data_IF_927536752635
#
_entry.id   IF_927536752635
#
_cell.length_a   1.000
_cell.length_b   1.000
_cell.length_c   1.000
_cell.angle_alpha   90.00
_cell.angle_beta   90.00
_cell.angle_gamma   90.00
#
_symmetry.space_group_name_H-M   'P 1'
#
loop_
_entity.id
_entity.type
_entity.pdbx_description
1 polymer ?
#
# COMPACT_ATOMS: atom_id res chain seq x y z
N UNK A 1 -19.99 -13.62 16.15
CA UNK A 1 -18.74 -14.21 14.79
C UNK A 1 -17.74 -13.96 15.59
N UNK A 2 -16.71 -15.07 15.47
CA UNK A 2 -15.36 -14.84 15.50
C UNK A 2 -14.83 -14.22 14.44
N UNK A 3 -13.55 -13.30 14.90
CA UNK A 3 -13.14 -12.53 14.22
C UNK A 3 -11.74 -12.96 13.44
N UNK A 4 -11.19 -13.47 11.87
CA UNK A 4 -10.75 -14.07 11.22
C UNK A 4 -9.98 -12.61 10.84
N UNK A 5 -8.26 -12.72 11.41
CA UNK A 5 -7.42 -11.91 11.44
C UNK A 5 -6.62 -12.54 10.35
N UNK A 6 -6.66 -13.98 10.50
CA UNK A 6 -5.44 -14.77 10.00
C UNK A 6 -4.31 -14.33 8.46
N UNK A 7 -2.78 -13.96 8.34
CA UNK A 7 -2.32 -13.77 7.80
C UNK A 7 -2.72 -14.45 6.53
N UNK A 8 -3.13 -13.50 5.31
CA UNK A 8 -3.71 -14.50 4.24
C UNK A 8 -2.34 -14.02 3.05
N UNK A 9 -1.94 -14.92 2.11
CA UNK A 9 -1.81 -14.03 0.47
C UNK A 9 -2.59 -14.07 -0.69
N UNK A 10 -2.23 -13.29 -1.55
CA UNK A 10 -2.73 -12.87 -1.95
C UNK A 10 -2.92 -13.79 -3.50
N UNK A 11 -4.45 -13.99 -4.27
CA UNK A 11 -4.54 -14.57 -5.15
C UNK A 11 -4.45 -14.49 -6.52
N UNK A 12 -3.91 -14.53 -7.83
CA UNK A 12 -3.89 -14.30 -9.01
C UNK A 12 -5.23 -14.16 -9.37
N UNK A 13 -5.44 -13.14 -9.70
CA UNK A 13 -6.96 -12.44 -10.50
C UNK A 13 -6.66 -12.45 -11.90
N UNK A 14 -5.77 -12.41 -12.71
CA UNK A 14 -5.31 -11.89 -14.28
C UNK A 14 -3.37 -12.24 -14.28
N UNK A 15 -3.14 -12.52 -15.63
CA UNK A 15 -2.00 -11.97 -15.85
C UNK A 15 -1.70 -12.92 -17.20
N UNK A 16 -0.26 -12.64 -17.62
CA UNK A 16 0.22 -13.62 -18.77
C UNK A 16 1.54 -13.29 -18.93
N UNK A 17 2.20 -13.12 -19.93
CA UNK A 17 3.60 -13.21 -20.27
C UNK A 17 4.50 -12.22 -19.71
N UNK A 18 3.19 -10.93 -19.66
CA UNK A 18 3.52 -9.44 -19.08
C UNK A 18 3.83 -9.43 -17.58
N UNK A 19 3.24 -10.16 -17.00
CA UNK A 19 3.25 -10.51 -15.54
C UNK A 19 1.38 -10.61 -15.10
N UNK A 20 1.38 -10.15 -13.54
CA UNK A 20 0.09 -10.66 -13.01
C UNK A 20 -0.50 -9.46 -12.06
N UNK A 21 -1.63 -10.03 -12.18
CA UNK A 21 -2.10 -9.05 -10.84
C UNK A 21 -2.78 -9.81 -9.93
N UNK A 22 -2.75 -9.83 -8.60
CA UNK A 22 -3.09 -10.29 -7.54
C UNK A 22 -3.96 -9.68 -6.69
N UNK A 23 -4.99 -10.38 -5.82
CA UNK A 23 -5.80 -9.44 -4.80
C UNK A 23 -5.69 -10.19 -3.70
N UNK A 24 -6.16 -9.64 -2.21
CA UNK A 24 -6.90 -10.51 -1.15
C UNK A 24 -8.17 -10.43 -1.39
N UNK A 25 -8.39 -11.71 -1.09
CA UNK A 25 -10.03 -12.25 -1.09
C UNK A 25 -11.12 -11.96 0.01
N UNK A 26 -12.00 -10.51 0.30
CA UNK A 26 -12.78 -10.87 1.13
C UNK A 26 -13.31 -11.73 1.48
N UNK A 27 -13.25 -12.66 1.22
CA UNK A 27 -14.23 -13.92 1.28
C UNK A 27 -12.93 -15.24 2.51
N UNK A 28 -11.44 -14.67 2.14
CA UNK A 28 -10.70 -15.48 3.20
C UNK A 28 -9.90 -14.46 4.03
N UNK A 29 -10.62 -13.33 4.04
CA UNK A 29 -10.07 -12.37 5.20
C UNK A 29 -10.98 -11.15 5.09
N UNK A 30 -12.34 -11.60 5.83
CA UNK A 30 -13.59 -10.64 6.10
C UNK A 30 -13.37 -9.15 6.40
N UNK A 31 -12.40 -9.20 7.25
CA UNK A 31 -12.20 -7.78 7.57
C UNK A 31 -11.32 -6.67 6.17
N UNK A 32 -11.26 -7.20 5.38
CA UNK A 32 -10.88 -6.23 3.77
C UNK A 32 -12.41 -5.70 4.06
N UNK A 33 -13.41 -6.22 3.48
CA UNK A 33 -15.17 -5.98 3.39
C UNK A 33 -15.07 -5.19 4.32
N UNK A 34 -14.98 -5.67 6.20
CA UNK A 34 -15.71 -4.96 6.68
C UNK A 34 -14.88 -3.70 7.44
N UNK A 35 -13.96 -3.69 6.95
CA UNK A 35 -13.00 -2.59 7.29
C UNK A 35 -13.09 -1.36 6.04
N UNK A 36 -13.47 -1.71 5.27
CA UNK A 36 -13.39 -1.09 3.40
C UNK A 36 -12.17 -1.08 3.17
N UNK A 37 -11.46 -2.19 3.41
CA UNK A 37 -9.69 -1.73 3.15
C UNK A 37 -9.57 -2.89 1.55
N UNK A 38 -8.76 -1.93 0.63
CA UNK A 38 -8.49 -2.69 -0.61
C UNK A 38 -7.11 -2.67 -0.35
N UNK A 39 -6.90 -4.44 -1.15
CA UNK A 39 -5.38 -4.47 -1.21
C UNK A 39 -5.86 -5.19 -1.94
N UNK A 40 -3.88 -5.38 -3.19
CA UNK A 40 -3.58 -5.79 -4.24
C UNK A 40 -2.23 -5.60 -4.85
N UNK A 41 -1.70 -6.65 -5.16
CA UNK A 41 -0.25 -6.69 -5.98
C UNK A 41 -0.31 -6.93 -7.21
N UNK A 42 0.63 -5.68 -8.12
CA UNK A 42 0.94 -5.99 -9.39
C UNK A 42 2.48 -6.62 -9.40
N UNK A 43 2.15 -7.41 -10.36
CA UNK A 43 4.15 -7.84 -10.34
C UNK A 43 4.12 -8.10 -12.11
N UNK A 44 5.43 -7.69 -12.64
CA UNK A 44 5.49 -7.50 -14.04
C UNK A 44 6.86 -7.69 -14.47
N UNK A 45 7.13 -8.83 -15.07
CA UNK A 45 8.11 -9.52 -16.26
C UNK A 45 8.60 -8.14 -17.07
N UNK A 46 9.95 -8.60 -17.09
CA UNK A 46 10.76 -7.66 -18.62
C UNK A 46 10.10 -7.62 -19.47
N UNK A 47 10.07 -6.24 -19.80
CA UNK A 47 8.92 -6.13 -20.66
C UNK A 47 7.19 -5.88 -21.18
N UNK A 48 6.82 -6.16 -19.29
CA UNK A 48 5.75 -5.88 -19.09
C UNK A 48 4.59 -4.74 -18.69
N UNK A 49 3.78 -4.34 -18.99
CA UNK A 49 2.97 -3.55 -19.72
C UNK A 49 1.69 -3.49 -18.93
N UNK A 50 1.82 -3.10 -17.57
CA UNK A 50 0.26 -3.32 -17.05
C UNK A 50 -0.85 -1.90 -17.65
N UNK A 51 -1.52 -2.19 -18.36
CA UNK A 51 -2.55 -1.09 -19.62
C UNK A 51 -2.68 0.02 -18.95
N UNK A 52 -2.90 0.92 -19.38
CA UNK A 52 -3.43 2.32 -18.97
C UNK A 52 -4.90 1.70 -18.38
N UNK A 53 -5.49 2.38 -17.28
CA UNK A 53 -6.49 1.94 -16.04
C UNK A 53 -6.94 3.17 -15.08
N UNK A 54 -7.94 3.16 -14.73
CA UNK A 54 -8.14 3.89 -13.39
C UNK A 54 -8.93 3.16 -12.46
N UNK A 55 -9.32 3.53 -11.28
CA UNK A 55 -9.68 2.87 -10.32
C UNK A 55 -11.03 3.60 -9.19
N UNK A 56 -11.89 3.19 -8.84
CA UNK A 56 -12.90 3.43 -7.85
C UNK A 56 -12.44 3.71 -6.45
N UNK A 57 -11.49 3.48 -6.22
CA UNK A 57 -10.98 3.46 -5.22
C UNK A 57 -9.29 4.57 -4.87
N UNK A 58 -9.58 5.21 -3.97
CA UNK A 58 -7.93 6.18 -3.70
C UNK A 58 -6.76 5.28 -2.68
N UNK A 59 -5.79 4.80 -3.37
CA UNK A 59 -4.82 4.03 -2.84
C UNK A 59 -3.45 4.64 -2.82
N UNK A 60 -2.49 4.08 -2.18
CA UNK A 60 -1.10 4.36 -1.99
C UNK A 60 -0.25 3.13 -3.05
N UNK A 61 0.08 3.34 -3.70
CA UNK A 61 1.34 2.23 -3.99
C UNK A 61 2.69 2.10 -3.52
N UNK A 62 3.14 1.22 -2.84
CA UNK A 62 4.76 0.93 -2.81
C UNK A 62 5.24 -0.09 -3.54
N UNK A 63 6.72 0.68 -3.73
CA UNK A 63 7.47 -0.60 -4.72
C UNK A 63 8.32 -1.65 -3.75
N UNK A 64 7.54 -2.95 -3.87
CA UNK A 64 8.41 -3.88 -2.58
C UNK A 64 9.48 -4.36 -3.56
N UNK A 65 9.66 -4.58 -5.08
CA UNK A 65 10.53 -5.21 -5.59
C UNK A 65 11.09 -4.45 -6.75
N UNK A 66 12.10 -4.21 -7.64
CA UNK A 66 12.77 -3.71 -8.67
C UNK A 66 12.69 -2.66 -9.32
N UNK A 67 12.94 -1.99 -10.38
CA UNK A 67 12.82 -0.89 -10.48
C UNK A 67 11.84 -0.90 -12.04
N UNK A 68 11.16 0.64 -12.71
CA UNK A 68 10.97 0.54 -13.99
C UNK A 68 9.95 1.86 -13.98
N UNK A 69 9.06 2.31 -15.13
CA UNK A 69 8.33 3.16 -15.14
C UNK A 69 7.08 3.67 -15.12
N UNK A 70 6.31 4.48 -14.25
CA UNK A 70 5.12 4.38 -14.52
C UNK A 70 4.18 6.08 -15.31
N UNK A 71 3.56 6.02 -15.72
CA UNK A 71 2.95 6.98 -15.81
C UNK A 71 1.73 7.18 -15.12
N UNK A 72 1.28 8.83 -14.51
CA UNK A 72 0.13 9.15 -14.36
C UNK A 72 -0.22 10.74 -14.88
N UNK A 73 -1.51 9.93 -15.00
CA UNK A 73 -2.58 11.28 -15.23
C UNK A 73 -3.80 11.61 -14.33
N UNK A 74 -3.30 12.47 -13.46
CA UNK A 74 -4.72 13.00 -12.59
C UNK A 74 -5.60 13.68 -13.60
N UNK A 75 -7.09 13.81 -12.89
CA UNK A 75 -7.76 14.91 -13.79
C UNK A 75 -7.70 15.91 -14.12
N UNK A 76 -8.00 16.90 -15.37
CA UNK A 76 -7.45 17.57 -16.37
C UNK A 76 -5.75 17.79 -15.94
N UNK A 77 -5.15 16.83 -15.75
CA UNK A 77 -3.46 17.18 -15.87
C UNK A 77 -2.60 16.22 -17.25
N UNK A 78 -1.94 16.99 -17.47
CA UNK A 78 -0.68 16.60 -18.20
C UNK A 78 -0.26 15.21 -17.65
N UNK A 79 0.23 13.78 -18.73
CA UNK A 79 1.32 12.55 -18.12
C UNK A 79 2.21 13.12 -17.43
N UNK A 80 2.15 12.39 -16.03
CA UNK A 80 3.37 12.46 -15.43
C UNK A 80 4.02 11.56 -15.89
N UNK A 81 5.30 10.93 -16.25
CA UNK A 81 6.23 10.14 -16.25
C UNK A 81 7.31 9.68 -15.50
N UNK A 82 7.39 8.86 -14.28
CA UNK A 82 8.03 8.96 -13.49
C UNK A 82 8.69 7.65 -13.57
N UNK A 83 9.95 7.73 -13.01
CA UNK A 83 11.15 6.45 -12.64
C UNK A 83 10.59 5.90 -11.67
N UNK A 84 10.28 4.62 -11.25
CA UNK A 84 9.92 4.20 -10.28
C UNK A 84 10.89 2.94 -9.38
N UNK A 85 11.49 2.74 -8.34
CA UNK A 85 12.24 2.19 -7.67
C UNK A 85 11.83 1.26 -6.33
N UNK A 86 12.33 0.18 -5.87
CA UNK A 86 12.09 -0.19 -4.92
C UNK A 86 12.33 0.62 -3.56
N UNK A 87 10.78 1.09 -2.22
CA UNK A 87 10.62 1.88 -1.64
C UNK A 87 10.48 3.20 -1.94
N UNK A 88 10.03 3.21 -3.12
CA UNK A 88 9.20 4.27 -3.46
C UNK A 88 7.82 4.19 -3.43
N UNK A 89 6.78 5.26 -2.47
CA UNK A 89 5.68 5.46 -2.13
C UNK A 89 4.62 6.19 -3.02
N UNK A 90 3.74 5.73 -3.91
CA UNK A 90 2.84 6.90 -4.39
C UNK A 90 2.08 6.96 -4.18
N UNK A 91 0.94 7.80 -3.90
CA UNK A 91 0.24 8.18 -3.50
C UNK A 91 -1.16 8.55 -4.99
N UNK A 92 -2.08 7.84 -4.97
CA UNK A 92 -3.06 7.75 -6.11
C UNK A 92 -4.42 8.00 -5.59
N UNK A 93 -4.62 9.32 -5.92
CA UNK A 93 -6.22 9.67 -5.84
C UNK A 93 -7.25 9.02 -6.41
N UNK A 94 -8.06 9.03 -6.11
CA UNK A 94 -9.60 8.37 -6.85
C UNK A 94 -9.66 9.11 -8.26
N UNK A 95 -10.11 8.07 -9.20
CA UNK A 95 -10.61 8.41 -10.57
C UNK A 95 -8.88 9.12 -11.66
N UNK A 96 -7.65 8.69 -10.22
CA UNK A 96 -6.01 8.90 -11.41
C UNK A 96 -6.08 7.41 -12.42
N UNK A 97 -6.02 8.37 -13.48
CA UNK A 97 -5.40 7.29 -14.47
C UNK A 97 -3.85 6.53 -14.58
N UNK A 98 -3.62 5.56 -14.83
CA UNK A 98 -1.91 5.01 -14.53
C UNK A 98 -1.73 3.98 -15.48
N UNK A 99 -0.78 4.00 -15.63
CA UNK A 99 0.48 2.43 -16.23
C UNK A 99 1.64 2.24 -16.05
N UNK A 100 1.98 1.10 -16.17
CA UNK A 100 3.14 0.52 -15.17
C UNK A 100 3.76 -0.49 -16.05
N UNK A 101 4.94 -0.14 -16.59
CA UNK A 101 6.12 -0.69 -17.25
C UNK A 101 7.28 -0.83 -16.60
N UNK A 102 8.14 -2.31 -16.91
CA UNK A 102 9.02 -2.71 -16.33
C UNK A 102 9.79 -3.04 -17.72
N UNK A 103 10.86 -2.04 -17.66
CA UNK A 103 12.07 -2.47 -18.73
C UNK A 103 13.29 -3.36 -17.91
N UNK A 104 13.38 -3.75 -16.98
CA UNK A 104 14.58 -4.17 -16.37
C UNK A 104 14.55 -5.76 -16.29
N UNK A 105 15.48 -6.31 -16.20
CA UNK A 105 15.69 -8.19 -16.06
C UNK A 105 15.10 -8.30 -14.73
N UNK A 106 14.40 -7.75 -13.04
CA UNK A 106 14.21 -7.94 -12.34
C UNK A 106 12.81 -7.52 -12.06
N UNK A 107 12.02 -8.80 -11.75
CA UNK A 107 10.55 -8.32 -11.59
C UNK A 107 10.07 -7.03 -10.76
N UNK A 108 9.53 -6.21 -11.54
CA UNK A 108 8.87 -4.90 -10.61
C UNK A 108 7.48 -5.61 -9.88
N UNK A 109 7.16 -5.22 -8.65
CA UNK A 109 6.65 -5.75 -7.85
C UNK A 109 5.74 -4.52 -7.26
N UNK A 110 4.77 -3.80 -7.07
CA UNK A 110 3.85 -2.79 -6.49
C UNK A 110 2.66 -3.37 -5.97
N UNK A 111 3.25 -3.42 -4.76
CA UNK A 111 1.98 -3.18 -3.46
C UNK A 111 1.08 -2.10 -3.83
N UNK A 112 -0.35 -2.40 -3.61
CA UNK A 112 -1.56 -0.97 -3.57
C UNK A 112 -2.64 -1.72 -2.53
N UNK A 113 -2.23 -0.54 -1.34
CA UNK A 113 -3.75 -0.79 -0.47
C UNK A 113 -4.29 0.79 -0.17
N UNK A 114 -5.21 0.86 -0.23
CA UNK A 114 -6.30 1.95 0.22
C UNK A 114 -7.73 1.54 0.64
N UNK A 115 -8.83 2.77 0.32
CA UNK A 115 -10.24 2.78 1.26
C UNK A 115 -10.96 2.40 -0.21
N UNK A 116 -11.94 1.19 0.29
CA UNK A 116 -12.70 0.98 -0.51
C UNK A 116 -14.15 1.48 -0.26
N UNK A 117 -14.75 2.55 0.67
CA UNK A 117 -16.33 2.82 0.95
C UNK A 117 -16.60 3.53 0.52
N UNK A 118 -15.90 4.00 -0.57
CA UNK A 118 -16.49 4.88 -2.14
C UNK A 118 -16.38 3.98 -3.35
N UNK A 119 -16.27 2.78 -3.29
CA UNK A 119 -15.86 1.70 -4.46
C UNK A 119 -16.90 0.82 -4.33
N UNK A 120 -17.10 0.35 -5.74
CA UNK A 120 -18.15 -0.80 -6.17
C UNK A 120 -18.65 -1.62 -5.35
N UNK A 121 -17.49 -2.63 -4.50
CA UNK A 121 -17.37 -3.29 -3.99
C UNK A 121 -16.59 -3.30 -2.44
N UNK A 122 -17.05 -3.02 -1.48
CA UNK A 122 -16.42 -3.54 0.20
C UNK A 122 -15.13 -4.46 0.05
N UNK A 123 -14.00 -4.30 0.32
CA UNK A 123 -12.98 -5.27 0.48
C UNK A 123 -12.31 -5.48 -0.76
N UNK A 124 -12.74 -4.97 -2.24
CA UNK A 124 -11.63 -5.27 -3.33
C UNK A 124 -11.80 -3.96 -3.93
N UNK A 125 -10.57 -3.27 -4.72
CA UNK A 125 -10.61 -2.25 -5.68
C UNK A 125 -11.74 -3.19 -7.51
N UNK A 126 -11.88 -2.39 -7.27
CA UNK A 126 -12.84 -2.18 -9.16
C UNK A 126 -11.15 -1.18 -10.11
N UNK A 127 -10.82 -1.59 -11.07
CA UNK A 127 -10.12 -1.15 -11.56
C UNK A 127 -10.47 -1.00 -12.91
N UNK A 128 -10.43 -0.29 -13.55
CA UNK A 128 -10.99 0.27 -15.10
C UNK A 128 -10.22 0.41 -15.91
N UNK A 129 -10.19 -0.53 -16.94
CA UNK A 129 -9.22 -0.82 -18.23
C UNK A 129 -9.36 0.39 -19.11
N UNK A 130 -8.82 1.18 -20.20
CA UNK A 130 -9.35 2.06 -21.24
C UNK A 130 -8.70 0.92 -22.26
N UNK A 131 -8.13 0.38 -22.81
CA UNK A 131 -7.81 -0.62 -23.41
C UNK A 131 -7.50 -1.98 -23.03
N UNK A 132 -7.44 -2.78 -24.32
CA UNK A 132 -8.10 -4.50 -23.72
C UNK A 132 -9.36 -4.95 -23.64
N UNK A 133 -9.22 -6.61 -23.91
CA UNK A 133 -10.51 -7.37 -23.84
C UNK A 133 -11.55 -6.84 -22.58
N UNK A 134 -11.38 -6.28 -21.95
CA UNK A 134 -11.97 -5.68 -21.01
C UNK A 134 -11.86 -3.96 -20.78
N UNK A 135 -11.21 -3.41 -21.89
CA UNK A 135 -11.08 -2.40 -21.83
C UNK A 135 -12.55 -1.33 -22.44
N UNK A 136 -13.02 0.13 -22.01
CA UNK A 136 -14.25 0.37 -22.02
C UNK A 136 -14.51 0.61 -23.16
N UNK A 137 -13.33 0.90 -24.29
CA UNK A 137 -13.99 0.76 -25.39
C UNK A 137 -14.51 -0.52 -26.49
N UNK A 138 -14.82 -1.46 -25.29
CA UNK A 138 -15.70 -2.44 -25.62
C UNK A 138 -17.56 -2.31 -25.45
N UNK A 139 -17.69 -1.13 -24.63
CA UNK A 139 -18.97 -0.76 -24.40
C UNK A 139 -19.73 -0.22 -25.66
N UNK A 140 -18.77 0.52 -26.37
CA UNK A 140 -19.30 1.28 -27.13
C UNK A 140 -19.46 0.92 -29.24
N UNK A 141 -20.05 1.37 -29.57
CA UNK A 141 -20.07 0.85 -31.28
C UNK A 141 -19.34 1.28 -31.74
N UNK A 142 -18.26 1.07 -33.06
CA UNK A 142 -17.53 1.29 -33.94
C UNK A 142 -18.26 2.82 -34.38
N UNK A 143 -19.42 3.23 -34.96
CA UNK A 143 -19.73 4.41 -35.42
C UNK A 143 -19.37 5.70 -33.98
N UNK A 144 -19.95 5.04 -32.99
CA UNK A 144 -20.15 6.01 -31.80
C UNK A 144 -18.54 6.47 -31.30
N UNK A 145 -17.28 5.23 -31.43
CA UNK A 145 -16.35 6.08 -31.54
C UNK A 145 -15.62 7.15 -32.54
N UNK A 146 -16.05 6.37 -33.89
CA UNK A 146 -15.63 7.01 -35.15
C UNK A 146 -16.16 8.59 -35.25
N UNK A 147 -17.52 8.99 -34.89
CA UNK A 147 -18.04 10.10 -34.39
C UNK A 147 -17.67 11.16 -33.31
N UNK A 148 -17.03 9.96 -32.57
CA UNK A 148 -16.40 10.90 -31.22
C UNK A 148 -14.95 11.54 -31.10
N UNK A 149 -14.31 10.68 -32.36
CA UNK A 149 -12.98 10.85 -32.09
C UNK A 149 -12.61 11.85 -33.64
N UNK A 150 -13.50 11.84 -34.64
CA UNK A 150 -13.72 11.79 -36.00
C UNK A 150 -12.35 10.95 -36.63
N UNK A 151 -13.08 9.92 -36.94
CA UNK A 151 -12.24 8.67 -37.10
C UNK A 151 -12.78 7.75 -38.26
N UNK A 152 -12.51 7.69 -39.28
CA UNK A 152 -12.78 6.76 -40.48
C UNK A 152 -13.36 5.43 -39.83
N UNK A 153 -14.06 4.13 -40.47
CA UNK A 153 -14.30 3.20 -39.57
C UNK A 153 -13.49 2.31 -39.38
N UNK A 154 -12.51 2.31 -40.41
CA UNK A 154 -11.08 0.96 -40.69
C UNK A 154 -10.62 1.84 -39.19
N UNK A 155 -10.13 2.84 -38.99
CA UNK A 155 -9.05 3.12 -38.20
C UNK A 155 -9.50 2.71 -36.74
N UNK A 156 -11.05 3.18 -36.36
CA UNK A 156 -12.23 2.82 -35.06
C UNK A 156 -11.50 1.47 -34.96
N UNK A 157 -12.17 0.39 -36.03
CA UNK A 157 -11.91 -1.24 -35.88
C UNK A 157 -10.69 -1.80 -35.52
N UNK A 158 -9.45 -1.11 -36.01
CA UNK A 158 -8.35 -1.42 -35.49
C UNK A 158 -7.91 -0.68 -34.13
N UNK A 159 -7.96 0.38 -33.83
CA UNK A 159 -7.88 0.95 -32.45
C UNK A 159 -8.80 0.28 -31.25
N UNK A 160 -9.75 -0.25 -31.69
CA UNK A 160 -10.30 -0.58 -30.31
C UNK A 160 -10.33 -1.87 -30.40
N UNK A 161 -9.86 -3.55 -31.54
CA UNK A 161 -9.76 -4.60 -32.02
C UNK A 161 -8.55 -5.00 -31.98
N UNK A 162 -7.61 -3.89 -32.34
CA UNK A 162 -6.08 -4.29 -31.97
C UNK A 162 -5.23 -5.03 -30.59
N UNK A 163 -6.29 -4.83 -29.60
CA UNK A 163 -5.85 -4.65 -28.28
C UNK A 163 -6.31 -6.33 -27.50
N UNK A 164 -5.80 -7.40 -27.93
CA UNK A 164 -6.51 -8.80 -27.43
C UNK A 164 -6.10 -8.57 -25.68
N UNK A 165 -5.48 -8.36 -25.32
CA UNK A 165 -4.68 -8.84 -23.94
C UNK A 165 -5.85 -8.19 -22.91
N UNK A 166 -5.83 -9.02 -21.76
CA UNK A 166 -6.46 -8.37 -20.51
C UNK A 166 -5.46 -8.10 -19.48
N UNK A 167 -5.83 -5.90 -18.94
CA UNK A 167 -5.35 -5.68 -18.24
C UNK A 167 -3.26 -5.59 -18.34
N UNK A 168 -2.43 -6.68 -18.57
CA UNK A 168 -1.23 -6.67 -18.55
C UNK A 168 -1.19 -6.93 -19.57
N UNK A 169 -0.07 -6.71 -20.06
CA UNK A 169 0.48 -7.03 -21.85
C UNK A 169 2.23 -7.87 -21.78
N UNK A 170 3.21 -8.40 -22.81
CA UNK A 170 4.32 -8.13 -23.20
C UNK A 170 3.86 -7.54 -24.59
N UNK A 171 5.30 -6.09 -23.90
CA UNK A 171 5.95 -5.55 -25.08
C UNK A 171 6.99 -5.99 -25.59
N UNK A 172 6.93 -5.32 -27.11
CA UNK A 172 7.58 -6.07 -27.73
C UNK A 172 9.17 -4.77 -27.56
N UNK A 173 10.34 -5.54 -27.46
CA UNK A 173 11.34 -4.78 -27.41
C UNK A 173 11.87 -4.11 -28.09
N UNK A 174 11.54 -3.45 -29.36
CA UNK A 174 11.55 -2.19 -30.30
C UNK A 174 10.85 -1.28 -30.13
N UNK A 175 9.82 -1.35 -28.97
CA UNK A 175 8.63 -0.27 -28.60
C UNK A 175 9.44 0.37 -28.13
N UNK A 176 9.65 1.70 -28.28
CA UNK A 176 10.03 2.75 -27.40
C UNK A 176 8.93 3.34 -26.58
N UNK A 177 9.52 2.70 -24.98
CA UNK A 177 8.17 3.58 -23.85
C UNK A 177 8.63 4.80 -23.53
N UNK A 178 7.64 5.83 -23.49
CA UNK A 178 8.19 7.06 -22.68
C UNK A 178 9.14 6.91 -21.81
N UNK A 179 9.96 8.03 -21.39
CA UNK A 179 11.34 7.97 -20.83
C UNK A 179 10.83 9.17 -19.84
N UNK A 180 11.33 8.88 -18.62
CA UNK A 180 11.25 9.22 -17.40
C UNK A 180 11.61 11.14 -17.08
N UNK A 181 10.54 11.96 -16.83
CA UNK A 181 11.05 13.23 -16.60
C UNK A 181 11.79 13.38 -14.99
N UNK A 182 12.76 13.89 -15.21
CA UNK A 182 13.23 14.16 -13.21
C UNK A 182 12.45 14.89 -12.30
N UNK A 183 11.92 15.72 -12.76
CA UNK A 183 11.05 16.43 -12.41
C UNK A 183 9.46 16.32 -11.99
N UNK A 184 8.82 15.15 -12.87
CA UNK A 184 7.92 14.44 -12.61
C UNK A 184 7.49 13.86 -11.28
N UNK A 185 8.67 13.37 -10.66
CA UNK A 185 8.55 12.46 -9.18
C UNK A 185 8.12 13.45 -8.29
N UNK A 186 8.84 15.22 -8.28
CA UNK A 186 8.34 16.08 -7.16
C UNK A 186 7.20 15.94 -6.58
N UNK A 187 6.79 16.14 -5.43
CA UNK A 187 5.61 16.09 -4.82
C UNK A 187 4.86 14.82 -5.29
N UNK A 188 5.20 13.61 -6.04
CA UNK A 188 4.54 12.56 -6.04
C UNK A 188 5.06 11.08 -6.00
N UNK A 189 6.46 11.47 -5.38
CA UNK A 189 7.17 10.36 -5.12
C UNK A 189 7.78 10.32 -3.91
N UNK A 190 7.64 9.56 -2.63
CA UNK A 190 8.75 9.51 -1.62
C UNK A 190 9.50 8.14 -1.43
N UNK A 191 10.32 7.81 -1.45
CA UNK A 191 11.14 6.89 -0.95
C UNK A 191 11.21 6.38 0.20
N UNK A 192 10.49 5.33 0.95
CA UNK A 192 10.61 5.10 2.75
C UNK A 192 11.73 4.49 2.77
N UNK A 193 12.68 4.12 2.08
CA UNK A 193 14.14 3.28 2.44
C UNK A 193 15.23 4.52 2.65
N UNK A 194 14.86 5.90 1.56
CA UNK A 194 15.79 7.22 1.35
C UNK A 194 15.61 7.94 2.35
N UNK A 195 14.16 7.75 3.09
CA UNK A 195 13.48 9.17 3.76
C UNK A 195 14.00 9.51 5.07
N UNK A 196 14.04 10.25 5.53
CA UNK A 196 14.23 10.88 6.95
C UNK A 196 13.63 9.75 8.07
N UNK A 197 14.14 9.20 9.10
CA UNK A 197 13.24 8.45 9.65
C UNK A 197 12.37 8.66 10.96
N UNK A 198 11.18 8.89 11.13
CA UNK A 198 10.60 9.60 12.57
C UNK A 198 10.61 8.84 13.78
N UNK A 199 11.59 7.99 13.80
CA UNK A 199 11.96 7.10 14.26
C UNK A 199 13.20 6.12 13.81
N UNK A 200 14.37 5.96 14.86
CA UNK A 200 15.66 5.40 14.64
C UNK A 200 15.98 4.59 15.98
N UNK A 201 16.22 3.53 16.58
CA UNK A 201 16.31 2.98 17.90
C UNK A 201 17.59 1.84 17.47
N UNK A 202 18.56 2.45 17.77
CA UNK A 202 19.72 1.55 17.98
C UNK A 202 19.77 0.25 18.34
N UNK A 203 19.95 -0.90 17.62
CA UNK A 203 19.82 -2.46 17.43
C UNK A 203 18.34 -2.82 18.21
N UNK A 204 17.38 -1.97 17.20
CA UNK A 204 15.58 -2.01 18.13
C UNK A 204 14.79 -2.07 17.33
N UNK A 205 14.60 -0.85 15.87
CA UNK A 205 13.73 -0.81 14.82
C UNK A 205 13.97 0.57 13.91
N UNK A 206 13.48 0.76 12.82
CA UNK A 206 13.38 2.27 12.45
C UNK A 206 11.95 2.51 12.17
N UNK A 207 11.28 3.69 11.78
CA UNK A 207 9.92 4.48 11.68
C UNK A 207 10.45 5.28 10.42
N UNK A 208 9.26 5.02 8.89
CA UNK A 208 9.66 6.23 8.06
C UNK A 208 7.62 6.31 8.13
N UNK A 209 7.29 7.98 8.36
CA UNK A 209 5.46 8.04 8.07
C UNK A 209 5.24 8.83 6.98
N UNK A 210 4.60 8.24 6.17
CA UNK A 210 3.78 8.96 5.08
C UNK A 210 2.92 9.75 5.79
N UNK A 211 2.78 11.10 5.54
CA UNK A 211 1.89 12.40 5.52
C UNK A 211 1.72 13.28 4.41
N UNK A 212 1.34 14.45 4.45
CA UNK A 212 0.85 15.60 3.76
C UNK A 212 2.20 16.40 4.30
N UNK A 213 3.30 16.56 4.59
CA UNK A 213 4.21 17.79 4.70
C UNK A 213 5.54 16.63 3.57
N UNK A 214 5.89 15.54 3.70
CA UNK A 214 6.32 14.55 2.82
C UNK A 214 6.24 13.74 1.47
N UNK A 215 4.55 13.80 1.55
CA UNK A 215 4.28 13.29 0.28
C UNK A 215 2.73 14.07 -0.14
N UNK A 216 2.56 15.55 -0.41
CA UNK A 216 1.29 16.01 -0.60
C UNK A 216 0.13 15.42 -1.25
N UNK A 217 0.32 14.41 -1.70
CA UNK A 217 -0.52 14.19 -2.35
C UNK A 217 -1.71 13.16 -1.40
N UNK A 218 -1.01 12.61 -0.86
CA UNK A 218 -1.44 11.79 0.85
C UNK A 218 -2.62 12.29 1.37
N UNK A 219 -2.94 13.57 1.16
CA UNK A 219 -4.07 14.24 1.89
C UNK A 219 -5.40 14.08 0.51
N UNK A 220 -5.14 13.93 -0.29
CA UNK A 220 -6.41 13.62 -1.45
C UNK A 220 -6.48 11.93 -1.43
N UNK A 221 -5.61 11.05 -0.91
CA UNK A 221 -5.84 9.72 -0.29
C UNK A 221 -6.50 9.37 0.95
N UNK A 222 -6.63 10.56 1.23
CA UNK A 222 -7.24 10.46 2.84
C UNK A 222 -6.93 9.83 4.18
N UNK A 223 -5.70 9.33 4.14
CA UNK A 223 -5.09 8.12 5.31
C UNK A 223 -3.47 8.28 5.07
N UNK A 224 -3.33 8.04 6.70
CA UNK A 224 -1.92 7.87 6.64
C UNK A 224 -1.13 6.64 6.16
N UNK A 225 0.68 6.48 6.11
CA UNK A 225 1.04 5.34 5.99
C UNK A 225 2.57 4.88 6.64
N UNK A 226 2.66 3.59 7.64
CA UNK A 226 3.53 3.95 8.20
C UNK A 226 4.39 2.11 7.82
N UNK A 227 5.89 2.61 7.68
CA UNK A 227 6.83 1.30 7.67
C UNK A 227 7.56 1.77 8.78
N UNK A 228 7.48 -0.26 9.35
CA UNK A 228 7.94 -0.18 10.68
C UNK A 228 8.32 -1.84 11.89
N UNK A 229 8.97 -2.10 12.58
CA UNK A 229 9.54 -3.44 13.23
C UNK A 229 9.36 -3.44 14.57
N UNK A 230 8.91 -4.70 14.97
CA UNK A 230 8.63 -4.42 16.40
C UNK A 230 9.46 -5.78 17.76
N UNK A 231 8.22 -6.39 18.47
CA UNK A 231 8.10 -5.92 19.66
C UNK A 231 7.86 -7.16 20.93
N UNK A 232 6.49 -7.38 21.02
CA UNK A 232 5.49 -7.98 21.48
C UNK A 232 4.61 -8.43 22.63
N UNK A 233 3.62 -8.78 22.41
CA UNK A 233 2.30 -8.81 23.35
C UNK A 233 1.47 -8.10 23.75
N UNK A 234 -0.16 -8.61 23.98
CA UNK A 234 -0.92 -10.22 24.08
C UNK A 234 -1.70 -10.06 23.30
N UNK A 235 -2.17 -11.66 23.05
CA UNK A 235 -2.77 -11.89 21.87
C UNK A 235 -3.91 -12.28 21.33
N UNK A 236 -4.75 -11.22 20.35
CA UNK A 236 -5.57 -12.04 19.80
C UNK A 236 -5.90 -12.94 18.93
N UNK A 237 -4.65 -12.85 18.10
CA UNK A 237 -3.95 -13.39 16.86
C UNK A 237 -2.59 -14.03 17.31
N UNK A 238 -2.17 -15.06 17.53
CA UNK A 238 -0.84 -15.97 17.86
C UNK A 238 -0.42 -16.41 16.72
N UNK A 239 0.79 -15.77 15.68
CA UNK A 239 1.22 -16.28 14.50
C UNK A 239 2.58 -15.99 13.98
N UNK A 240 2.95 -16.76 13.23
CA UNK A 240 4.49 -16.28 12.71
C UNK A 240 3.85 -15.87 10.97
N UNK A 241 4.22 -13.97 10.97
CA UNK A 241 4.11 -13.38 9.79
C UNK A 241 4.81 -13.57 8.53
N UNK A 242 4.65 -14.47 7.66
CA UNK A 242 5.35 -14.59 6.91
C UNK A 242 5.56 -13.31 5.13
N UNK A 243 6.69 -13.11 4.82
CA UNK A 243 6.61 -12.43 3.92
C UNK A 243 5.99 -12.41 2.16
N UNK A 244 5.14 -11.10 2.30
CA UNK A 244 4.04 -11.37 1.24
C UNK A 244 2.61 -11.65 1.59
N UNK A 245 2.51 -11.84 3.04
CA UNK A 245 0.89 -11.86 4.12
C UNK A 245 0.42 -10.86 4.07
N UNK A 246 -0.66 -10.36 3.82
CA UNK A 246 -1.34 -8.99 4.81
C UNK A 246 -2.55 -9.91 6.20
N UNK A 247 -1.85 -8.71 7.22
CA UNK A 247 -3.01 -8.73 7.88
C UNK A 247 -3.75 -7.55 8.65
N UNK A 248 -4.82 -7.16 8.92
CA UNK A 248 -5.46 -5.85 9.50
C UNK A 248 -5.77 -6.19 10.84
N UNK A 249 -5.77 -4.92 11.69
CA UNK A 249 -5.80 -4.64 13.21
C UNK A 249 -6.80 -3.67 12.81
N UNK A 250 -7.92 -3.90 13.83
CA UNK A 250 -8.96 -3.18 13.66
C UNK A 250 -9.00 -2.31 14.83
N UNK A 251 -9.69 -1.42 14.31
CA UNK A 251 -9.73 -0.03 14.97
C UNK A 251 -9.84 0.16 16.76
N UNK A 252 -9.22 0.15 17.74
CA UNK A 252 -8.55 -0.08 19.02
C UNK A 252 -7.91 -1.22 19.35
N UNK A 253 -7.62 -1.90 18.57
CA UNK A 253 -6.90 -3.09 19.01
C UNK A 253 -5.76 -3.34 19.60
N UNK A 254 -5.13 -3.39 20.62
CA UNK A 254 -3.69 -3.62 20.89
C UNK A 254 -3.09 -4.37 19.72
N UNK A 255 -2.52 -3.78 18.79
CA UNK A 255 -1.07 -4.66 18.23
C UNK A 255 0.54 -4.69 18.76
N UNK A 256 0.73 -6.02 18.34
CA UNK A 256 2.12 -5.92 18.64
C UNK A 256 2.79 -6.72 18.27
N UNK A 257 3.71 -6.80 17.40
CA UNK A 257 4.77 -7.63 16.38
C UNK A 257 6.20 -8.38 16.59
N UNK A 258 6.41 -9.08 16.80
CA UNK A 258 7.92 -9.94 17.05
C UNK A 258 8.50 -9.35 16.33
N UNK A 259 10.10 -9.50 15.86
CA UNK A 259 10.63 -9.81 14.69
C UNK A 259 11.46 -10.81 15.29
N UNK A 260 11.55 -11.98 14.65
CA UNK A 260 12.59 -13.13 14.53
C UNK A 260 14.43 -12.87 14.43
N UNK A 261 14.93 -13.87 13.88
CA UNK A 261 16.72 -13.74 13.74
C UNK A 261 16.57 -13.44 12.14
N UNK A 262 15.71 -13.32 11.30
CA UNK A 262 15.72 -12.57 10.22
C UNK A 262 15.40 -10.95 10.09
N UNK A 263 14.88 -10.65 11.33
CA UNK A 263 14.18 -9.80 11.16
C UNK A 263 12.70 -9.49 10.78
N UNK A 264 12.32 -8.64 10.53
CA UNK A 264 10.73 -7.97 10.06
C UNK A 264 10.87 -6.83 9.67
N UNK A 265 10.02 -6.21 8.54
CA UNK A 265 9.97 -5.00 8.01
C UNK A 265 7.76 -5.62 7.41
N UNK A 266 7.36 -4.50 7.05
CA UNK A 266 6.49 -4.03 6.57
C UNK A 266 5.96 -2.44 6.28
N UNK A 267 4.96 -2.77 5.46
CA UNK A 267 4.40 -1.43 4.58
C UNK A 267 2.89 -1.50 5.18
N UNK A 268 2.38 -0.52 5.86
CA UNK A 268 1.09 -0.37 6.79
C UNK A 268 0.47 1.30 6.05
N UNK A 269 -0.71 0.87 5.93
CA UNK A 269 -1.99 2.50 5.77
C UNK A 269 -2.30 2.29 7.26
N UNK A 270 -2.92 3.49 7.75
CA UNK A 270 -3.64 3.27 8.83
C UNK A 270 -5.08 4.53 7.90
N UNK A 271 -6.30 4.39 8.32
CA UNK A 271 -7.61 4.33 7.82
C UNK A 271 -7.86 5.88 8.08
N UNK A 272 -7.75 6.93 8.07
CA UNK A 272 -7.14 8.13 8.68
C UNK A 272 -6.23 9.00 8.81
N UNK A 273 -6.11 10.30 8.37
CA UNK A 273 -5.08 11.03 7.81
C UNK A 273 -4.04 11.34 9.11
N UNK A 274 -5.51 11.60 10.03
CA UNK A 274 -4.05 11.85 11.21
C UNK A 274 -4.04 10.90 12.74
N UNK A 275 -3.40 10.12 12.59
CA UNK A 275 -3.79 8.63 13.29
C UNK A 275 -3.22 9.05 14.90
N UNK A 276 -4.09 9.13 15.60
CA UNK A 276 -3.69 9.38 17.13
C UNK A 276 -2.74 7.14 18.02
N UNK A 277 -2.23 7.60 17.99
CA UNK A 277 -1.43 6.62 18.65
C UNK A 277 -1.51 6.14 20.38
N UNK A 278 -1.71 5.39 20.84
CA UNK A 278 -1.58 5.23 22.23
C UNK A 278 -0.62 4.32 22.28
N UNK A 279 0.38 4.22 23.39
CA UNK A 279 1.46 3.05 23.70
C UNK A 279 1.02 2.82 24.99
N UNK A 280 1.46 1.05 25.36
CA UNK A 280 1.42 0.75 26.26
C UNK A 280 2.71 0.43 27.38
N UNK A 281 3.86 0.63 26.57
CA UNK A 281 5.23 0.70 26.96
C UNK A 281 5.94 1.82 26.16
N UNK A 282 7.06 1.85 26.97
CA UNK A 282 8.38 2.90 26.41
C UNK A 282 7.83 3.99 27.33
N UNK A 283 8.67 5.47 26.85
CA UNK A 283 8.55 7.19 27.42
C UNK A 283 7.24 7.56 27.33
N UNK A 284 6.39 7.14 26.51
CA UNK A 284 5.34 7.44 25.94
C UNK A 284 3.93 6.82 26.19
N UNK A 285 4.54 5.53 27.29
CA UNK A 285 3.17 5.02 27.97
C UNK A 285 2.25 5.32 28.84
N UNK A 286 0.79 5.29 28.15
CA UNK A 286 -0.09 6.19 29.24
C UNK A 286 0.37 5.74 30.64
N UNK A 287 0.38 4.17 30.90
CA UNK A 287 0.60 4.13 32.28
C UNK A 287 1.52 4.78 32.74
N UNK A 288 2.56 5.66 32.33
CA UNK A 288 3.05 6.82 32.96
C UNK A 288 3.05 8.74 33.40
N UNK A 289 1.55 8.22 32.09
CA UNK A 289 1.08 9.54 32.60
C UNK A 289 -0.40 9.57 33.84
N UNK A 290 -0.42 8.07 34.57
CA UNK A 290 -1.30 8.22 35.27
C UNK A 290 -0.66 8.62 36.80
N UNK A 291 -1.31 8.63 37.96
CA UNK A 291 -0.78 8.70 39.11
C UNK A 291 -0.47 7.74 39.74
N UNK A 292 0.26 7.52 40.74
CA UNK A 292 0.89 6.16 41.65
C UNK A 292 0.29 5.62 42.28
N UNK A 293 -0.86 6.57 42.66
CA UNK A 293 -2.29 5.69 43.44
C UNK A 293 -2.90 4.92 42.77
N UNK A 294 -3.23 5.68 41.64
CA UNK A 294 -4.31 4.77 40.49
C UNK A 294 -3.70 3.51 40.29
N UNK A 295 -2.47 3.51 39.97
CA UNK A 295 -1.57 2.43 39.40
C UNK A 295 -1.81 1.38 40.55
N UNK A 296 -1.05 1.65 41.74
CA UNK A 296 -1.43 0.55 42.66
C UNK A 296 -2.64 0.31 42.86
N UNK A 297 -3.65 0.84 43.00
CA UNK A 297 -5.15 0.56 43.22
C UNK A 297 -5.26 -0.39 42.13
N UNK A 298 -5.45 0.05 40.63
CA UNK A 298 -5.22 -0.57 39.29
C UNK A 298 -4.74 -2.09 39.21
N UNK A 299 -3.03 -2.54 39.47
CA UNK A 299 -2.51 -3.45 39.64
C UNK A 299 -2.44 -3.98 40.62
N UNK A 300 -3.45 -3.69 41.92
CA UNK A 300 -3.00 -4.26 43.40
C UNK A 300 -1.51 -4.21 43.97
N UNK A 301 -0.90 -3.20 43.73
CA UNK A 301 0.10 -3.71 43.89
C UNK A 301 1.10 -2.27 45.14
N UNK A 302 2.25 -2.94 45.79
CA UNK A 302 2.85 -1.93 46.51
C UNK A 302 3.72 -0.85 45.63
N UNK A 303 3.78 -0.09 46.81
CA UNK A 303 4.68 1.63 45.89
C UNK A 303 6.21 1.21 45.46
N UNK A 304 6.61 0.12 46.03
CA UNK A 304 7.70 -0.32 45.46
C UNK A 304 7.65 -1.03 44.23
N UNK A 305 6.76 -2.05 43.89
CA UNK A 305 6.43 -2.20 42.48
C UNK A 305 5.98 -1.58 41.82
N UNK A 306 5.19 -0.39 42.17
CA UNK A 306 4.45 0.75 41.01
C UNK A 306 6.04 1.83 40.40
N UNK A 307 6.75 2.21 41.37
CA UNK A 307 8.29 2.94 41.15
C UNK A 307 8.89 1.95 40.50
N UNK A 308 9.38 0.69 40.28
CA UNK A 308 10.17 0.02 39.52
C UNK A 308 9.06 -0.01 38.26
N UNK A 309 8.11 -0.60 38.39
CA UNK A 309 7.13 -0.62 37.14
C UNK A 309 7.35 0.92 35.71
N UNK A 310 7.54 2.03 36.12
CA UNK A 310 7.35 3.46 36.01
C UNK A 310 8.72 3.69 35.87
N UNK A 311 9.91 3.49 36.24
CA UNK A 311 11.41 3.58 36.13
C UNK A 311 11.87 3.23 35.17
N UNK A 312 11.25 1.92 34.71
CA UNK A 312 11.74 1.28 33.28
C UNK A 312 11.22 1.77 31.90
N UNK A 313 12.72 1.44 31.08
CA UNK A 313 12.14 2.15 29.48
C UNK A 313 11.63 3.65 29.58
N UNK A 314 12.28 4.75 29.96
CA UNK A 314 12.40 6.02 30.34
C UNK A 314 12.97 6.80 28.92
N UNK A 315 13.42 6.12 28.30
CA UNK A 315 14.20 6.47 27.33
C UNK A 315 13.81 5.98 25.80
N UNK A 316 13.12 5.17 25.98
CA UNK A 316 12.63 4.53 24.62
C UNK A 316 11.56 4.89 24.33
N UNK A 317 10.83 5.13 23.15
CA UNK A 317 9.33 5.22 23.25
C UNK A 317 8.73 4.45 22.61
N UNK A 318 9.11 3.27 20.95
CA UNK A 318 8.34 2.70 20.84
C UNK A 318 8.99 1.44 20.20
N UNK A 319 10.11 1.14 19.91
CA UNK A 319 11.49 0.01 19.83
C UNK A 319 11.66 0.00 21.10
N UNK A 320 11.65 -1.72 21.59
CA UNK A 320 12.60 -2.40 22.51
C UNK A 320 13.62 -3.00 22.19
N UNK A 321 14.58 -2.85 21.83
CA UNK A 321 15.53 -3.76 21.77
C UNK A 321 15.44 -4.47 22.49
N UNK A 322 16.55 -6.18 22.59
CA UNK A 322 16.24 -7.48 22.94
C UNK A 322 17.32 -7.04 24.06
N UNK A 323 17.10 -7.23 25.49
CA UNK A 323 18.47 -7.11 26.59
C UNK A 323 19.16 -8.18 26.65
N UNK A 324 20.37 -7.65 26.42
CA UNK A 324 21.73 -8.52 26.61
C UNK A 324 22.10 -8.72 28.18
#
# INVERSE_FOLDING_TARGET
MELDLSPRLPKKVYGGDGGSYFAWCPEELPMLRDGNIGAAKLALEKYGLALPRYSDSPKVAYVLQGAGTAGIVLPEKEEKVIAIKKGDSIALPFGVVTWWFNNEDTELVVLFLGETHKGHKAGQFTDFYLTGSNGIFTGFSTEFVGRAWDLDETTVKKLVGSQTGNGIVKVDASLKMPEPKKGDREGFVLNCLEAPLDVDIKDGGRVVVLNTKNLPLVGEVGFGADLIVGADGKRVLETHVKAGALFIVPRVFVVSKIADSDGLSWFSIVTTPDPIFTHLAGRTSVWKALSPEVLQAAFKVDPEVEKAFRSKRTSDAIFFPPSN
#
